data_IF_119545541324
#
_entry.id   IF_119545541324
#
_cell.length_a   1.000
_cell.length_b   1.000
_cell.length_c   1.000
_cell.angle_alpha   90.00
_cell.angle_beta   90.00
_cell.angle_gamma   90.00
#
_symmetry.space_group_name_H-M   'P 1'
#
loop_
_entity.id
_entity.type
_entity.pdbx_description
1 polymer ?
#
# COMPACT_ATOMS: atom_id res chain seq x y z
N UNK A 1 -0.03 12.92 -20.08
CA UNK A 1 1.21 12.64 -20.24
C UNK A 1 1.54 12.26 -19.21
N UNK A 2 2.64 11.14 -18.87
CA UNK A 2 2.63 10.42 -17.74
C UNK A 2 4.08 11.91 -17.21
N UNK A 3 3.87 12.24 -16.13
CA UNK A 3 4.97 12.57 -15.14
C UNK A 3 6.09 12.13 -14.48
N UNK A 4 7.19 11.59 -15.48
CA UNK A 4 8.16 11.12 -14.96
C UNK A 4 9.28 11.55 -13.83
N UNK A 5 9.62 12.84 -14.00
CA UNK A 5 10.31 13.61 -13.30
C UNK A 5 10.10 13.53 -11.71
N UNK A 6 8.72 13.66 -11.56
CA UNK A 6 8.31 13.44 -9.97
C UNK A 6 8.04 12.03 -9.17
N UNK A 7 7.88 10.76 -10.23
CA UNK A 7 8.43 9.43 -9.81
C UNK A 7 9.21 9.34 -9.51
N UNK A 8 10.68 9.59 -10.14
CA UNK A 8 11.76 9.41 -10.56
C UNK A 8 12.19 10.50 -9.30
N UNK A 9 11.89 11.48 -9.09
CA UNK A 9 12.36 12.49 -7.60
C UNK A 9 12.01 12.05 -6.57
N UNK A 10 11.22 11.10 -6.56
CA UNK A 10 10.04 10.66 -5.00
C UNK A 10 10.62 9.52 -5.12
N UNK A 11 11.27 8.70 -6.28
CA UNK A 11 12.28 7.34 -5.83
C UNK A 11 13.14 8.00 -4.91
N UNK A 12 14.23 8.93 -5.51
CA UNK A 12 14.99 9.28 -5.24
C UNK A 12 15.39 10.01 -3.36
N UNK A 13 14.42 10.74 -3.39
CA UNK A 13 13.99 11.17 -2.23
C UNK A 13 14.04 10.16 -1.29
N UNK A 14 13.49 8.78 -1.44
CA UNK A 14 12.63 7.94 -0.70
C UNK A 14 14.02 6.62 -0.55
N UNK A 15 14.93 6.82 -1.90
CA UNK A 15 16.11 5.40 -1.52
C UNK A 15 16.38 4.78 -0.38
N UNK A 16 16.55 5.63 0.27
CA UNK A 16 17.31 5.01 1.40
C UNK A 16 16.65 4.21 2.75
N UNK A 17 14.99 4.59 2.81
CA UNK A 17 13.70 4.00 3.46
C UNK A 17 13.57 3.01 2.54
N UNK A 18 13.27 2.67 1.15
CA UNK A 18 13.12 1.96 0.97
C UNK A 18 13.61 0.80 0.43
N UNK A 19 15.34 0.96 0.59
CA UNK A 19 16.36 0.07 0.28
C UNK A 19 16.49 -0.18 2.13
N UNK A 20 16.27 0.46 3.14
CA UNK A 20 16.29 -0.34 4.61
C UNK A 20 14.87 -1.00 5.08
N UNK A 21 14.11 -0.66 4.22
CA UNK A 21 12.55 -1.92 4.05
C UNK A 21 13.06 -3.20 3.14
N UNK A 22 13.37 -3.02 1.97
CA UNK A 22 13.92 -4.48 1.32
C UNK A 22 15.22 -4.45 1.58
N UNK A 23 15.91 -4.17 2.09
CA UNK A 23 17.25 -5.32 3.37
C UNK A 23 16.58 -5.83 4.38
N UNK A 24 15.91 -5.33 4.83
CA UNK A 24 15.55 -6.17 6.53
C UNK A 24 13.99 -7.18 5.98
N UNK A 25 13.97 -7.02 4.53
CA UNK A 25 12.74 -8.23 4.44
C UNK A 25 11.67 -7.73 4.98
N UNK A 26 10.91 -6.56 4.69
CA UNK A 26 9.73 -5.98 5.77
C UNK A 26 9.07 -6.19 4.46
N UNK A 27 7.48 -6.23 5.18
CA UNK A 27 6.32 -6.71 4.62
C UNK A 27 5.76 -5.25 3.90
N UNK A 28 6.15 -4.43 4.69
CA UNK A 28 5.70 -3.19 3.98
C UNK A 28 6.46 -3.16 2.84
N UNK A 29 7.50 -3.19 2.48
CA UNK A 29 8.36 -3.29 0.98
C UNK A 29 7.69 -4.58 0.00
N UNK A 30 6.90 -5.62 0.73
CA UNK A 30 6.33 -6.68 -0.03
C UNK A 30 5.28 -5.87 -0.88
N UNK A 31 4.26 -5.18 -0.62
CA UNK A 31 3.54 -4.69 -0.52
C UNK A 31 3.52 -3.52 -1.62
N UNK A 32 4.71 -2.72 -2.19
CA UNK A 32 5.27 -2.27 -3.13
C UNK A 32 5.56 -2.97 -4.08
N UNK A 33 6.33 -4.22 -3.61
CA UNK A 33 7.16 -4.86 -5.12
C UNK A 33 6.21 -4.62 -6.32
N UNK A 34 5.11 -5.37 -6.50
CA UNK A 34 4.77 -5.04 -8.05
C UNK A 34 3.38 -3.71 -8.44
N UNK A 35 3.27 -2.79 -7.39
CA UNK A 35 3.38 -1.65 -7.95
C UNK A 35 4.55 -0.81 -8.60
N UNK A 36 5.72 -1.20 -7.91
CA UNK A 36 7.17 -0.94 -8.51
C UNK A 36 7.81 -1.45 -9.51
N UNK A 37 7.56 -2.48 -9.50
CA UNK A 37 7.33 -3.33 -10.97
C UNK A 37 6.63 -2.50 -12.38
N UNK A 38 5.63 -2.57 -11.80
CA UNK A 38 4.45 -2.12 -13.14
C UNK A 38 4.76 -0.82 -13.43
N UNK A 39 5.44 0.36 -12.44
CA UNK A 39 5.84 1.61 -12.73
C UNK A 39 7.11 1.61 -13.24
N UNK A 40 7.78 0.96 -13.10
CA UNK A 40 9.83 1.08 -14.03
C UNK A 40 8.99 0.12 -15.34
N UNK A 41 8.08 -0.89 -15.02
CA UNK A 41 7.85 -0.96 -16.75
C UNK A 41 7.49 -0.17 -17.47
N UNK A 42 6.61 0.55 -16.98
CA UNK A 42 6.03 1.71 -17.98
C UNK A 42 7.30 2.75 -18.02
N UNK A 43 7.89 3.15 -17.24
CA UNK A 43 9.04 4.11 -17.42
C UNK A 43 10.00 3.65 -18.17
N UNK A 44 10.04 2.41 -18.16
CA UNK A 44 11.09 2.23 -19.72
C UNK A 44 11.11 1.74 -20.60
N UNK A 45 9.23 1.70 -20.81
CA UNK A 45 8.63 2.07 -22.32
C UNK A 45 8.41 3.52 -22.85
N UNK A 46 8.49 4.28 -21.75
CA UNK A 46 8.23 5.38 -22.04
C UNK A 46 9.96 6.08 -22.43
N UNK A 47 10.62 5.59 -21.64
CA UNK A 47 11.94 6.22 -22.39
C UNK A 47 12.44 5.74 -23.54
N UNK A 48 11.68 4.28 -23.66
CA UNK A 48 12.36 3.57 -25.35
C UNK A 48 11.59 4.67 -26.54
N UNK A 49 10.21 4.59 -26.29
CA UNK A 49 9.47 4.64 -27.41
C UNK A 49 8.86 6.05 -27.52
N UNK A 50 8.91 7.43 -26.13
CA UNK A 50 8.47 8.34 -26.12
C UNK A 50 6.97 8.17 -26.30
N UNK A 51 6.09 7.42 -26.50
CA UNK A 51 4.65 7.35 -26.66
C UNK A 51 4.27 6.16 -26.32
N UNK A 52 3.32 5.99 -25.11
CA UNK A 52 2.77 4.40 -24.66
C UNK A 52 1.43 4.27 -25.07
N UNK A 53 0.93 3.77 -24.66
CA UNK A 53 -1.04 3.51 -24.79
C UNK A 53 -1.51 3.83 -23.62
N UNK A 54 -2.63 4.59 -24.04
CA UNK A 54 -3.77 5.86 -22.88
C UNK A 54 -4.11 4.92 -21.70
N UNK A 55 -4.30 3.40 -21.78
CA UNK A 55 -4.21 2.49 -20.80
C UNK A 55 -2.73 2.64 -19.66
N UNK A 56 -1.49 2.55 -20.21
CA UNK A 56 -0.35 2.69 -19.42
C UNK A 56 -0.44 3.90 -18.85
N UNK A 57 -0.96 5.15 -19.38
CA UNK A 57 -0.42 6.46 -18.83
C UNK A 57 -1.94 6.29 -17.34
N UNK A 58 -3.03 5.63 -17.32
CA UNK A 58 -4.11 5.30 -16.51
C UNK A 58 -3.60 4.61 -15.43
N UNK A 59 -2.60 3.23 -15.81
CA UNK A 59 -2.29 2.57 -14.61
C UNK A 59 -0.93 3.16 -13.77
N UNK A 60 -0.09 4.41 -14.71
CA UNK A 60 0.89 4.73 -13.98
C UNK A 60 0.15 5.58 -13.00
N UNK A 61 -0.55 6.86 -13.89
CA UNK A 61 -1.34 7.73 -12.74
C UNK A 61 -1.94 7.07 -11.16
N UNK A 62 -2.51 6.60 -11.78
CA UNK A 62 -2.94 5.54 -10.12
C UNK A 62 -2.11 4.71 -9.62
N UNK A 63 -1.17 4.10 -10.18
CA UNK A 63 0.11 3.04 -9.30
C UNK A 63 0.91 4.13 -8.60
N UNK A 64 1.09 5.42 -8.97
CA UNK A 64 2.35 6.63 -8.35
C UNK A 64 1.62 7.11 -7.41
N UNK A 65 0.03 7.48 -7.93
CA UNK A 65 -0.64 8.10 -6.46
C UNK A 65 -0.96 7.10 -5.17
N UNK A 66 -0.96 6.05 -5.68
CA UNK A 66 -1.14 4.86 -4.68
C UNK A 66 0.22 4.91 -3.69
N UNK A 67 0.83 4.15 -4.54
CA UNK A 67 2.38 4.19 -3.87
C UNK A 67 3.05 5.53 -3.15
N UNK A 68 2.54 6.61 -3.45
CA UNK A 68 2.78 8.01 -3.02
C UNK A 68 2.06 7.78 -1.70
N UNK A 69 0.79 7.87 -1.51
CA UNK A 69 -0.16 7.83 -0.45
C UNK A 69 0.27 6.90 0.66
N UNK A 70 0.55 6.09 -0.09
CA UNK A 70 0.98 4.42 1.57
C UNK A 70 2.14 4.99 1.77
N UNK A 71 3.10 5.17 0.81
CA UNK A 71 4.26 5.48 1.73
C UNK A 71 4.57 6.53 2.14
N UNK A 72 3.94 7.94 2.20
CA UNK A 72 3.53 8.76 2.98
C UNK A 72 2.86 7.83 4.57
N UNK A 73 1.40 7.05 4.22
CA UNK A 73 1.14 6.82 5.52
C UNK A 73 2.79 5.89 6.34
N UNK A 74 3.56 4.95 5.74
CA UNK A 74 4.60 4.51 6.36
C UNK A 74 5.38 5.48 6.97
N UNK A 75 5.61 6.40 6.54
CA UNK A 75 6.64 7.79 7.26
C UNK A 75 5.76 8.00 8.07
N UNK A 76 4.48 8.47 8.39
CA UNK A 76 3.76 9.07 9.33
C UNK A 76 3.73 7.90 10.45
N UNK A 77 3.78 6.69 10.27
CA UNK A 77 3.80 5.63 11.74
C UNK A 77 5.13 5.72 11.67
N UNK A 78 6.30 5.63 10.81
CA UNK A 78 7.74 5.46 11.77
C UNK A 78 8.11 6.58 11.92
N UNK A 79 8.09 8.26 11.72
CA UNK A 79 7.99 9.58 13.02
C UNK A 79 6.95 9.34 14.04
N UNK A 80 5.90 9.11 14.02
CA UNK A 80 4.74 9.58 15.22
C UNK A 80 4.88 8.31 15.98
N UNK A 81 5.49 6.52 15.80
CA UNK A 81 5.39 5.99 17.17
C UNK A 81 7.11 5.30 17.12
N UNK A 82 7.66 5.33 16.18
CA UNK A 82 9.26 4.53 16.20
C UNK A 82 10.38 5.42 16.28
N UNK A 83 10.15 7.29 16.28
CA UNK A 83 10.73 7.73 16.29
C UNK A 83 12.52 7.30 14.91
N UNK A 84 12.11 6.69 13.70
CA UNK A 84 13.09 6.10 12.79
C UNK A 84 13.68 4.89 13.64
N UNK A 85 13.04 4.20 14.25
CA UNK A 85 13.80 2.52 15.33
C UNK A 85 12.86 1.92 13.87
N UNK A 86 13.26 1.17 13.44
CA UNK A 86 12.78 0.08 11.85
C UNK A 86 12.72 -0.95 12.78
N UNK A 87 14.04 -1.38 13.71
CA UNK A 87 13.91 -2.59 14.31
C UNK A 87 12.69 -2.70 15.28
N UNK A 88 11.66 -1.82 16.22
CA UNK A 88 10.75 -1.62 16.60
C UNK A 88 9.57 -1.83 15.51
N UNK A 89 9.97 -0.87 14.51
CA UNK A 89 8.49 -0.91 13.40
C UNK A 89 8.10 -2.49 13.01
N UNK A 90 9.56 -3.53 13.41
CA UNK A 90 9.50 -4.46 12.50
C UNK A 90 8.62 -5.87 13.17
N UNK A 91 8.63 -4.98 14.94
CA UNK A 91 7.31 -5.87 15.72
C UNK A 91 5.86 -5.68 15.29
N UNK A 92 5.47 -4.34 15.00
CA UNK A 92 3.97 -4.27 14.43
C UNK A 92 4.14 -4.12 13.06
N UNK A 93 4.72 -4.74 11.91
CA UNK A 93 4.89 -4.85 10.31
C UNK A 93 3.68 -5.08 9.92
N UNK A 94 2.70 -6.33 10.60
CA UNK A 94 1.64 -6.73 10.34
C UNK A 94 0.29 -5.55 10.59
N UNK A 95 0.44 -5.37 11.47
CA UNK A 95 -0.41 -4.69 11.92
C UNK A 95 -0.79 -3.05 10.80
N UNK A 96 0.44 -2.49 10.94
CA UNK A 96 0.91 -1.46 9.99
C UNK A 96 0.46 -1.90 8.50
N UNK A 97 0.55 -2.99 8.00
CA UNK A 97 0.34 -3.36 6.90
C UNK A 97 -1.20 -3.87 6.26
N UNK A 98 -1.74 -3.82 7.84
CA UNK A 98 -3.41 -4.12 7.78
C UNK A 98 -4.10 -2.80 7.61
N UNK A 99 -3.23 -1.81 8.52
CA UNK A 99 -3.95 -0.22 8.32
C UNK A 99 -3.43 0.12 6.57
N UNK A 100 -2.72 -0.05 6.33
CA UNK A 100 -2.42 0.20 4.89
C UNK A 100 -3.28 -0.52 3.70
N UNK A 101 -3.83 -1.82 4.16
CA UNK A 101 -5.08 -2.31 3.28
C UNK A 101 -5.90 -1.68 3.70
N UNK A 102 -6.67 -1.52 4.66
CA UNK A 102 -7.77 -1.04 4.91
C UNK A 102 -7.78 0.39 4.39
N UNK A 103 -6.87 1.27 4.14
CA UNK A 103 -7.01 2.38 3.99
C UNK A 103 -7.47 2.42 1.93
N UNK A 104 -6.33 1.64 1.66
CA UNK A 104 -6.55 0.72 -0.19
C UNK A 104 -7.73 0.80 -0.14
N UNK A 105 -8.47 -0.59 0.33
CA UNK A 105 -9.76 -0.83 0.40
C UNK A 105 -10.98 0.00 0.67
N UNK A 106 -10.77 1.31 1.63
CA UNK A 106 -11.61 2.25 1.78
C UNK A 106 -11.78 3.10 0.51
N UNK A 107 -10.85 3.07 -0.42
CA UNK A 107 -10.92 4.15 -1.12
C UNK A 107 -11.76 2.84 -2.19
N UNK A 108 -11.04 1.47 -2.43
CA UNK A 108 -12.01 1.19 -3.15
C UNK A 108 -12.99 0.65 -3.62
N UNK A 109 -13.51 0.89 -1.98
CA UNK A 109 -15.24 0.80 -1.84
C UNK A 109 -16.02 2.10 -2.01
N UNK A 110 -15.60 3.60 -1.80
CA UNK A 110 -15.85 4.72 -1.73
C UNK A 110 -16.00 4.70 -3.39
N UNK A 111 -15.68 4.50 -4.76
CA UNK A 111 -15.17 4.51 -6.15
C UNK A 111 -16.26 3.68 -6.39
N UNK A 112 -16.46 2.37 -5.48
CA UNK A 112 -17.73 1.70 -5.71
C UNK A 112 -19.34 1.81 -5.31
N UNK A 113 -18.83 3.18 -4.61
CA UNK A 113 -19.85 3.24 -4.07
C UNK A 113 -20.94 2.02 -2.64
N UNK A 114 -19.64 1.42 -2.32
CA UNK A 114 -20.03 0.45 -1.34
C UNK A 114 -19.67 0.60 0.21
N UNK A 115 -19.07 2.19 0.59
CA UNK A 115 -18.49 2.39 1.45
C UNK A 115 -19.97 3.04 2.44
N UNK A 116 -20.51 2.18 2.77
CA UNK A 116 -21.74 2.40 3.90
C UNK A 116 -21.26 2.70 4.91
N UNK A 117 -22.32 3.26 5.72
CA UNK A 117 -22.36 3.71 7.35
C UNK A 117 -21.73 2.60 8.12
N UNK A 118 -22.17 1.32 7.77
CA UNK A 118 -21.41 0.33 8.79
C UNK A 118 -20.64 0.10 8.55
N UNK A 119 -19.81 -0.28 6.91
CA UNK A 119 -18.91 -0.32 6.18
C UNK A 119 -17.43 0.41 6.97
N UNK A 120 -18.02 1.23 6.99
CA UNK A 120 -16.93 2.73 7.48
C UNK A 120 -16.79 2.47 8.94
N UNK A 121 -18.04 2.33 9.94
CA UNK A 121 -17.69 2.23 11.01
C UNK A 121 -16.86 1.03 11.56
N UNK A 122 -17.23 -0.15 11.26
CA UNK A 122 -16.42 -1.38 10.75
C UNK A 122 -14.18 -0.94 10.84
N UNK A 123 -14.10 -0.22 9.60
CA UNK A 123 -12.85 0.21 9.25
C UNK A 123 -12.52 0.93 10.35
N UNK A 124 -13.20 1.80 10.98
CA UNK A 124 -12.88 3.24 11.65
C UNK A 124 -12.33 2.39 13.21
N UNK A 125 -13.04 1.37 13.58
CA UNK A 125 -12.78 0.78 14.46
C UNK A 125 -11.34 -0.04 14.82
N UNK A 126 -11.10 -0.86 13.11
CA UNK A 126 -9.84 -1.78 13.12
C UNK A 126 -8.89 -0.79 13.45
N UNK A 127 -9.48 0.14 12.57
CA UNK A 127 -8.26 1.58 12.53
C UNK A 127 -7.40 1.96 13.70
N UNK A 128 -8.56 2.80 14.74
CA UNK A 128 -8.23 3.01 16.21
C UNK A 128 -7.66 2.00 16.78
N UNK A 129 -8.09 0.62 16.82
CA UNK A 129 -7.60 -0.52 17.54
C UNK A 129 -6.09 -0.75 17.10
N UNK A 130 -5.60 -1.18 15.58
CA UNK A 130 -4.23 -0.85 15.31
C UNK A 130 -3.49 -0.02 15.87
N UNK A 131 -3.86 1.52 16.14
CA UNK A 131 -3.27 2.92 16.02
C UNK A 131 -3.07 2.96 17.54
N UNK A 132 -4.14 2.20 18.61
CA UNK A 132 -3.93 2.01 19.86
C UNK A 132 -3.13 1.38 20.32
N UNK A 133 -2.76 -0.15 19.69
CA UNK A 133 -1.74 -0.93 19.85
C UNK A 133 -0.12 -0.50 19.40
N UNK A 134 -0.09 0.13 18.47
CA UNK A 134 1.10 0.96 17.73
C UNK A 134 1.70 1.90 19.07
N UNK A 135 0.51 2.56 19.08
CA UNK A 135 1.35 3.93 19.88
C UNK A 135 1.44 3.66 21.08
N UNK A 136 0.61 2.93 21.84
CA UNK A 136 1.17 2.15 23.33
C UNK A 136 2.00 1.15 23.57
N UNK A 137 2.55 0.79 21.85
CA UNK A 137 3.56 -0.61 21.80
C UNK A 137 2.89 -1.61 22.79
N UNK A 138 1.84 -2.33 22.76
CA UNK A 138 1.20 -3.12 23.32
C UNK A 138 1.60 -4.55 22.63
N UNK A 139 1.72 -5.61 23.07
CA UNK A 139 1.61 -6.99 22.66
C UNK A 139 0.57 -7.12 21.85
N UNK A 140 0.50 -7.76 21.04
CA UNK A 140 -0.28 -8.84 19.67
C UNK A 140 0.30 -9.95 19.31
N UNK A 141 -0.93 -10.50 19.35
CA UNK A 141 -0.77 -11.91 18.39
C UNK A 141 -1.70 -12.03 17.19
N UNK A 142 -1.64 -12.98 16.66
CA UNK A 142 -2.40 -13.22 14.85
C UNK A 142 -3.72 -13.21 15.27
N UNK A 143 -4.22 -13.98 16.06
CA UNK A 143 -5.89 -13.96 16.64
C UNK A 143 -6.31 -12.30 16.50
N UNK A 144 -5.82 -11.34 16.27
CA UNK A 144 -6.11 -10.08 16.76
C UNK A 144 -6.30 -9.62 15.01
N UNK A 145 -5.83 -10.29 13.54
CA UNK A 145 -5.57 -10.43 12.78
C UNK A 145 -7.00 -10.95 12.32
N UNK A 146 -7.33 -12.28 12.89
CA UNK A 146 -8.35 -12.80 12.35
C UNK A 146 -9.50 -12.27 12.73
N UNK A 147 -9.45 -11.66 14.41
CA UNK A 147 -10.99 -10.95 14.68
C UNK A 147 -11.05 -9.69 13.02
N UNK A 148 -10.13 -9.05 12.88
CA UNK A 148 -10.43 -7.86 11.87
C UNK A 148 -10.94 -8.62 10.77
N UNK A 149 -10.39 -9.97 10.40
CA UNK A 149 -11.13 -10.29 8.94
C UNK A 149 -12.63 -10.60 9.27
N UNK A 150 -12.64 -11.08 10.04
CA UNK A 150 -14.08 -11.63 10.59
C UNK A 150 -14.73 -10.20 10.69
N UNK A 151 -14.22 -9.33 11.28
CA UNK A 151 -15.62 -7.96 11.21
C UNK A 151 -15.34 -7.33 9.66
N UNK A 152 -14.46 -7.36 9.19
CA UNK A 152 -14.65 -7.13 7.53
C UNK A 152 -15.50 -7.61 6.94
N UNK A 153 -15.77 -9.38 6.66
CA UNK A 153 -16.35 -10.33 6.12
C UNK A 153 -18.23 -9.84 6.11
N UNK A 154 -18.18 -9.37 7.12
CA UNK A 154 -20.10 -9.12 6.73
C UNK A 154 -20.32 -8.05 5.82
N UNK A 155 -19.15 -7.13 5.79
CA UNK A 155 -19.13 -5.57 5.36
C UNK A 155 -19.10 -5.26 3.87
N UNK A 156 -17.75 -6.23 3.36
CA UNK A 156 -17.03 -6.23 2.45
C UNK A 156 -17.45 -7.09 1.01
N UNK A 157 -18.12 -6.35 0.29
CA UNK A 157 -18.32 -7.14 -1.44
C UNK A 157 -17.54 -8.25 -1.23
N UNK A 158 -17.72 -9.41 -1.99
CA UNK A 158 -16.94 -10.40 -2.55
C UNK A 158 -16.64 -9.96 -3.78
N UNK A 159 -15.65 -10.47 -3.90
CA UNK A 159 -14.39 -9.91 -5.53
C UNK A 159 -14.21 -8.38 -5.17
N UNK A 160 -13.85 -7.18 -4.18
CA UNK A 160 -13.68 -6.06 -4.37
C UNK A 160 -11.99 -6.77 -4.12
N UNK A 161 -11.53 -6.41 -5.13
CA UNK A 161 -10.38 -6.17 -4.96
C UNK A 161 -9.49 -4.86 -5.11
N UNK A 162 -8.20 -4.49 -4.06
CA UNK A 162 -7.30 -3.45 -3.81
C UNK A 162 -6.73 -3.32 -4.50
N UNK A 163 -6.27 -1.46 -4.35
CA UNK A 163 -5.20 -1.26 -5.89
C UNK A 163 -3.52 -2.19 -5.77
N UNK A 164 -3.82 -2.84 -4.63
CA UNK A 164 -2.29 -3.48 -4.35
C UNK A 164 -2.71 -5.11 -5.41
N UNK A 165 -3.61 -5.70 -5.00
CA UNK A 165 -4.02 -6.95 -6.12
C UNK A 165 -4.40 -6.88 -7.48
N UNK A 166 -4.80 -5.73 -7.81
CA UNK A 166 -5.26 -5.46 -9.32
C UNK A 166 -3.57 -4.60 -9.50
N UNK A 167 -2.55 -4.21 -9.20
CA UNK A 167 -1.33 -4.41 -9.45
C UNK A 167 -0.44 -5.74 -9.50
N UNK A 168 -0.57 -6.61 -8.78
CA UNK A 168 -0.51 -8.08 -8.76
C UNK A 168 -1.17 -8.49 -9.86
N UNK A 169 -1.73 -8.70 -10.17
CA UNK A 169 -3.02 -8.85 -11.93
C UNK A 169 -2.26 -8.43 -13.10
N UNK A 170 -1.51 -6.93 -12.78
CA UNK A 170 -1.22 -6.78 -14.21
C UNK A 170 0.69 -6.80 -14.20
N UNK A 171 1.14 -6.97 -13.44
CA UNK A 171 2.40 -7.28 -13.13
C UNK A 171 2.58 -8.80 -13.80
N UNK A 172 1.39 -10.03 -13.17
CA UNK A 172 1.28 -11.38 -13.75
C UNK A 172 1.19 -11.31 -15.05
N UNK A 173 0.37 -10.21 -15.87
CA UNK A 173 0.26 -10.55 -17.10
C UNK A 173 1.28 -10.05 -18.02
N UNK A 174 1.80 -8.99 -17.30
CA UNK A 174 3.16 -8.31 -18.27
C UNK A 174 3.94 -9.04 -17.95
N UNK A 175 3.81 -10.09 -17.40
CA UNK A 175 5.36 -11.42 -17.20
C UNK A 175 6.39 -10.43 -16.71
N UNK A 176 5.84 -9.76 -15.53
CA UNK A 176 7.43 -8.96 -14.92
C UNK A 176 7.89 -9.66 -13.94
N UNK A 177 9.35 -9.84 -13.97
CA UNK A 177 10.15 -10.32 -13.14
C UNK A 177 11.15 -9.89 -12.10
N UNK A 178 11.48 -9.50 -10.95
CA UNK A 178 12.91 -9.04 -10.18
C UNK A 178 14.43 -10.10 -10.22
#
# INVERSE_FOLDING_TARGET
>A
MINLEDYKSYLLQNYNLLEDLKASKSLIFDRFADVLKVLGFIEERVERYQKIEEEFEVIFEVGFSYFYEQLEEVKNFIHLYFQKDLVSLKKYEELINYNLYLTDLTETLKEKSQYTADTKTTILQILEEIETIVSERREFNDEILHKFNNMLQEYVPVGTQSTQEIFALISEELDISF
#
